data_IF_635007785942
#
_entry.id   IF_635007785942
#
_cell.length_a   1.000
_cell.length_b   1.000
_cell.length_c   1.000
_cell.angle_alpha   90.00
_cell.angle_beta   90.00
_cell.angle_gamma   90.00
#
_symmetry.space_group_name_H-M   'P 1'
#
loop_
_entity.id
_entity.type
_entity.pdbx_description
1 polymer ?
#
# COMPACT_ATOMS: atom_id res chain seq x y z
N UNK A 1 -59.26 -17.39 6.07
CA UNK A 1 -58.43 -17.03 4.44
C UNK A 1 -57.35 -16.15 5.29
N UNK A 2 -57.82 -15.14 6.26
CA UNK A 2 -56.50 -14.54 6.70
C UNK A 2 -55.71 -14.76 7.59
N UNK A 3 -55.59 -16.32 8.15
CA UNK A 3 -54.80 -16.84 8.93
C UNK A 3 -53.54 -17.12 8.02
N UNK A 4 -53.67 -17.62 6.74
CA UNK A 4 -53.05 -18.24 5.80
C UNK A 4 -52.24 -16.87 5.20
N UNK A 5 -52.60 -15.74 5.07
CA UNK A 5 -52.20 -14.31 4.48
C UNK A 5 -50.88 -13.27 5.32
N UNK A 6 -51.29 -13.72 6.83
CA UNK A 6 -50.43 -13.54 8.09
C UNK A 6 -48.91 -14.53 7.98
N UNK A 7 -49.23 -15.56 8.33
CA UNK A 7 -48.26 -16.70 8.18
C UNK A 7 -47.41 -16.46 6.20
N UNK A 8 -47.90 -16.30 5.17
CA UNK A 8 -46.88 -15.51 4.32
C UNK A 8 -46.16 -14.49 4.63
N UNK A 9 -47.23 -13.59 4.68
CA UNK A 9 -45.97 -12.30 5.29
C UNK A 9 -45.31 -12.16 6.47
N UNK A 10 -45.29 -12.89 7.17
CA UNK A 10 -44.23 -13.22 8.59
C UNK A 10 -43.18 -14.05 7.46
N UNK A 11 -43.06 -15.07 6.42
CA UNK A 11 -42.22 -15.58 6.11
C UNK A 11 -41.14 -14.70 5.22
N UNK A 12 -41.85 -13.58 4.33
CA UNK A 12 -41.74 -12.37 3.87
C UNK A 12 -40.22 -11.81 4.99
N UNK A 13 -41.28 -11.49 5.94
CA UNK A 13 -40.19 -10.51 6.76
C UNK A 13 -39.09 -10.88 7.08
N UNK A 14 -39.04 -12.20 7.75
CA UNK A 14 -38.26 -12.84 7.88
C UNK A 14 -36.58 -13.56 7.23
N UNK A 15 -37.09 -13.77 5.62
CA UNK A 15 -36.50 -13.99 4.76
C UNK A 15 -35.75 -12.58 4.55
N UNK A 16 -36.30 -11.19 4.11
CA UNK A 16 -35.59 -10.13 3.98
C UNK A 16 -34.87 -9.63 5.08
N UNK A 17 -35.28 -9.98 6.41
CA UNK A 17 -34.27 -9.68 7.69
C UNK A 17 -33.14 -10.69 7.62
N UNK A 18 -32.92 -11.56 7.35
CA UNK A 18 -31.91 -12.52 7.19
C UNK A 18 -31.27 -12.06 6.21
N UNK A 19 -31.12 -11.76 4.80
CA UNK A 19 -30.46 -11.15 3.31
C UNK A 19 -30.31 -10.09 4.58
N UNK A 20 -30.67 -8.60 5.21
CA UNK A 20 -29.83 -7.63 5.23
C UNK A 20 -29.14 -8.08 6.16
N UNK A 21 -28.63 -9.08 7.33
CA UNK A 21 -27.87 -9.64 8.18
C UNK A 21 -26.65 -10.54 7.37
N UNK A 22 -26.83 -10.95 6.36
CA UNK A 22 -25.88 -11.79 5.30
C UNK A 22 -25.40 -10.87 4.81
N UNK A 23 -25.67 -10.03 4.20
CA UNK A 23 -25.30 -8.58 3.48
C UNK A 23 -24.67 -7.88 4.48
N UNK A 24 -24.68 -7.27 5.90
CA UNK A 24 -23.79 -7.38 7.01
C UNK A 24 -22.78 -7.75 6.94
N UNK A 25 -23.02 -8.78 7.20
CA UNK A 25 -21.79 -9.80 7.79
C UNK A 25 -20.52 -10.01 6.28
N UNK A 26 -21.23 -9.87 5.35
CA UNK A 26 -19.99 -10.20 3.78
C UNK A 26 -19.15 -8.26 4.28
N UNK A 27 -19.35 -7.52 5.06
CA UNK A 27 -19.06 -6.24 5.06
C UNK A 27 -17.87 -6.44 6.03
N UNK A 28 -17.60 -7.30 6.98
CA UNK A 28 -17.12 -7.47 8.37
C UNK A 28 -15.33 -7.36 7.27
N UNK A 29 -14.96 -6.25 7.45
CA UNK A 29 -13.34 -5.79 7.42
C UNK A 29 -12.81 -7.00 8.52
N UNK A 30 -11.94 -7.55 7.92
CA UNK A 30 -10.80 -8.66 9.37
C UNK A 30 -9.87 -7.54 9.10
N UNK A 31 -9.19 -7.03 10.01
CA UNK A 31 -8.19 -6.72 10.12
C UNK A 31 -6.76 -7.43 9.93
N UNK A 32 -6.17 -7.32 8.84
CA UNK A 32 -4.52 -8.17 8.40
C UNK A 32 -3.83 -7.27 8.69
N UNK A 33 -2.45 -8.33 8.43
CA UNK A 33 -1.18 -7.90 8.59
C UNK A 33 -0.46 -8.03 7.35
N UNK A 34 -0.03 -7.41 6.59
CA UNK A 34 0.66 -6.80 5.40
C UNK A 34 2.23 -6.82 5.44
N UNK A 35 3.30 -7.82 5.27
CA UNK A 35 4.07 -8.35 4.78
C UNK A 35 4.67 -8.07 3.90
N UNK A 36 5.73 -7.16 4.20
CA UNK A 36 6.86 -6.40 2.64
C UNK A 36 8.01 -6.94 2.92
N UNK A 37 8.43 -7.36 1.68
CA UNK A 37 9.96 -7.04 1.57
C UNK A 37 10.23 -6.27 0.31
N UNK A 38 11.21 -5.27 0.79
CA UNK A 38 11.89 -4.55 -0.57
C UNK A 38 13.11 -5.74 -0.64
N UNK A 39 13.13 -5.89 -2.07
CA UNK A 39 14.40 -6.70 -2.24
C UNK A 39 15.52 -5.50 -3.16
N UNK A 40 15.52 -5.46 -4.17
CA UNK A 40 16.00 -4.61 -5.14
C UNK A 40 14.78 -3.88 -5.90
N UNK A 41 15.78 -2.92 -6.50
CA UNK A 41 15.49 -1.88 -7.68
C UNK A 41 16.13 -2.40 -9.32
N UNK A 42 15.77 -2.18 -10.64
CA UNK A 42 16.18 -2.69 -11.52
C UNK A 42 15.97 -1.24 -12.61
N UNK A 43 17.32 -1.32 -13.22
CA UNK A 43 17.27 0.04 -14.35
C UNK A 43 16.74 0.99 -13.80
N UNK A 44 16.96 1.78 -12.83
CA UNK A 44 16.04 2.54 -12.33
C UNK A 44 16.81 4.21 -12.80
N UNK A 45 15.62 5.06 -13.69
CA UNK A 45 16.13 5.90 -14.16
C UNK A 45 16.34 6.95 -14.17
N UNK A 46 17.40 8.03 -14.07
CA UNK A 46 18.12 9.11 -13.90
C UNK A 46 16.45 10.15 -13.43
N UNK A 47 16.54 10.64 -12.53
CA UNK A 47 15.45 11.91 -12.44
C UNK A 47 15.49 13.06 -13.32
N UNK A 48 14.96 13.85 -13.91
CA UNK A 48 14.99 14.55 -15.02
C UNK A 48 16.00 15.86 -14.16
N UNK A 49 15.30 16.29 -13.03
CA UNK A 49 15.83 17.30 -12.25
C UNK A 49 17.36 17.39 -11.38
N UNK A 50 18.06 15.82 -11.55
CA UNK A 50 19.27 15.88 -10.84
C UNK A 50 20.59 16.67 -11.29
N UNK A 51 20.09 17.96 -11.25
CA UNK A 51 21.38 18.76 -11.53
C UNK A 51 22.24 19.29 -10.09
N UNK A 52 21.78 19.11 -9.14
CA UNK A 52 23.00 19.05 -8.36
C UNK A 52 23.93 18.14 -7.96
N UNK A 53 23.92 16.91 -8.26
CA UNK A 53 24.95 15.78 -8.12
C UNK A 53 26.11 15.91 -9.61
N UNK A 54 25.13 16.19 -10.52
CA UNK A 54 26.77 16.33 -11.68
C UNK A 54 25.89 14.90 -12.01
N UNK A 55 26.95 14.02 -12.58
CA UNK A 55 27.29 12.59 -13.38
C UNK A 55 27.26 11.70 -11.98
N UNK A 56 26.98 12.02 -10.66
CA UNK A 56 27.39 10.93 -9.85
C UNK A 56 26.36 10.06 -9.75
N UNK A 57 26.35 8.77 -9.62
CA UNK A 57 25.23 7.72 -9.41
C UNK A 57 23.74 8.35 -8.57
N UNK A 58 23.10 7.15 -8.70
CA UNK A 58 21.60 7.82 -8.00
C UNK A 58 22.08 6.89 -6.27
N UNK A 59 21.17 7.55 -5.57
CA UNK A 59 21.08 7.10 -3.78
C UNK A 59 19.92 6.42 -3.93
N UNK A 60 19.45 5.48 -4.33
CA UNK A 60 17.87 5.34 -4.06
C UNK A 60 17.61 5.02 -2.84
N UNK A 61 16.56 4.91 -2.29
CA UNK A 61 15.45 4.56 -0.86
C UNK A 61 13.79 4.43 -1.96
N UNK A 62 13.34 3.55 -0.83
CA UNK A 62 11.79 2.94 -1.30
C UNK A 62 11.48 3.97 -0.23
N UNK A 63 9.97 4.48 -0.09
CA UNK A 63 9.12 5.00 0.61
C UNK A 63 8.24 4.03 0.58
N UNK A 64 7.73 3.05 1.53
CA UNK A 64 5.93 2.39 1.87
C UNK A 64 4.94 3.21 2.19
N UNK A 65 4.09 3.70 2.24
CA UNK A 65 2.94 4.11 2.06
C UNK A 65 2.26 3.64 2.35
N UNK A 66 0.72 3.13 3.18
CA UNK A 66 -0.25 3.09 4.03
C UNK A 66 -1.15 4.06 3.48
N UNK A 67 -1.94 3.83 2.67
CA UNK A 67 -3.33 5.30 3.08
C UNK A 67 -4.78 4.60 3.33
N UNK A 68 -5.27 4.89 3.52
CA UNK A 68 -7.12 4.42 4.00
C UNK A 68 -7.53 4.85 4.75
N UNK A 69 -8.25 4.33 5.95
CA UNK A 69 -8.66 4.81 6.82
C UNK A 69 -7.94 5.76 7.85
N UNK A 70 -7.92 6.98 8.83
CA UNK A 70 -6.78 7.60 9.59
C UNK A 70 -6.09 6.44 10.25
N UNK A 71 -6.44 5.06 10.95
CA UNK A 71 -6.25 4.90 11.90
C UNK A 71 -5.01 3.26 10.66
N UNK A 72 -5.57 3.47 9.69
CA UNK A 72 -4.20 2.54 8.86
C UNK A 72 -2.79 3.02 8.33
N UNK A 73 -3.58 4.79 8.09
CA UNK A 73 -2.03 5.75 7.94
C UNK A 73 -1.18 5.30 8.04
N UNK A 74 0.03 5.31 7.13
CA UNK A 74 1.74 4.48 7.81
C UNK A 74 2.15 5.05 6.59
N UNK A 75 3.65 5.56 6.90
CA UNK A 75 5.08 5.42 5.76
C UNK A 75 6.34 4.81 6.64
N UNK A 76 6.93 4.08 6.09
CA UNK A 76 8.05 3.69 6.59
C UNK A 76 9.44 3.45 4.97
N UNK A 77 10.21 3.76 5.28
CA UNK A 77 11.25 4.23 3.94
C UNK A 77 12.45 2.83 4.43
N UNK A 78 13.06 2.31 3.22
CA UNK A 78 14.45 1.92 3.19
C UNK A 78 15.42 2.43 3.54
N UNK A 79 16.52 2.05 4.04
CA UNK A 79 17.92 2.63 3.97
C UNK A 79 18.39 3.08 2.33
N UNK A 80 19.12 4.46 2.45
CA UNK A 80 19.69 4.94 0.88
C UNK A 80 20.48 3.62 0.79
N UNK A 81 20.71 3.47 -0.32
CA UNK A 81 21.74 2.75 -1.63
C UNK A 81 22.80 3.80 -1.96
N UNK A 82 23.72 3.56 -1.25
CA UNK A 82 24.94 5.22 -1.42
C UNK A 82 25.30 4.88 -2.62
N UNK A 83 25.57 5.58 -3.85
CA UNK A 83 26.36 5.40 -5.52
C UNK A 83 27.90 4.99 -4.71
N UNK A 84 28.09 5.75 -3.78
CA UNK A 84 29.96 5.46 -3.28
C UNK A 84 30.12 4.10 -2.56
N UNK A 85 29.51 3.44 -2.52
CA UNK A 85 29.30 1.91 -2.18
C UNK A 85 28.98 0.93 -3.21
N UNK A 86 28.55 1.05 -4.17
CA UNK A 86 28.88 0.44 -5.18
C UNK A 86 28.56 0.77 -6.52
N UNK A 87 29.24 0.39 -7.68
CA UNK A 87 29.40 0.63 -9.30
C UNK A 87 27.99 0.74 -10.16
N UNK A 88 26.92 -0.09 -9.43
CA UNK A 88 25.76 0.17 -10.21
C UNK A 88 24.51 0.35 -9.21
N UNK A 89 24.76 1.70 -9.43
CA UNK A 89 23.53 2.12 -8.95
C UNK A 89 22.08 2.51 -9.38
N UNK A 90 22.00 1.33 -10.60
CA UNK A 90 21.23 1.15 -11.36
C UNK A 90 20.14 0.18 -10.84
N UNK A 91 21.08 -0.61 -10.15
CA UNK A 91 19.99 -1.81 -9.86
C UNK A 91 20.40 -1.89 -8.39
N UNK A 92 20.07 -1.25 -7.43
CA UNK A 92 19.97 -1.29 -5.95
C UNK A 92 19.38 -2.17 -5.65
N UNK A 93 20.23 -2.70 -4.24
CA UNK A 93 19.83 -4.04 -3.13
C UNK A 93 19.43 -3.57 -1.80
N UNK A 94 18.16 -3.27 -1.38
CA UNK A 94 17.54 -3.43 -0.09
C UNK A 94 17.62 -4.30 0.76
N UNK A 95 17.15 -5.65 0.53
CA UNK A 95 16.68 -6.57 1.19
C UNK A 95 15.85 -6.11 2.49
N UNK A 96 14.95 -5.44 2.49
CA UNK A 96 14.49 -4.67 4.21
C UNK A 96 13.22 -5.29 4.03
N UNK A 97 12.61 -5.69 5.29
CA UNK A 97 11.19 -6.47 5.25
C UNK A 97 10.57 -5.27 6.33
N UNK A 98 9.02 -4.93 6.10
CA UNK A 98 8.23 -4.39 7.17
C UNK A 98 7.20 -4.84 7.24
N UNK A 99 6.04 -4.55 8.56
CA UNK A 99 5.46 -5.11 8.58
C UNK A 99 4.01 -3.77 8.77
N UNK A 100 2.72 -4.23 8.55
CA UNK A 100 1.69 -3.04 8.88
C UNK A 100 0.33 -3.77 9.30
N UNK A 101 -0.28 -3.01 9.81
CA UNK A 101 -1.48 -3.61 10.51
C UNK A 101 -2.58 -2.56 10.08
N UNK A 102 -3.65 -3.53 8.92
CA UNK A 102 -4.39 -2.70 8.11
C UNK A 102 -5.65 -3.26 8.83
N UNK A 103 -6.50 -2.18 9.51
CA UNK A 103 -7.88 -2.73 10.17
C UNK A 103 -8.70 -2.63 8.91
N UNK A 104 -8.52 -1.77 7.49
CA UNK A 104 -10.10 -2.35 6.70
C UNK A 104 -8.71 -2.07 4.94
N UNK A 105 -8.99 -3.17 4.98
CA UNK A 105 -8.43 -3.61 3.55
C UNK A 105 -9.06 -3.16 2.48
N UNK A 106 -10.09 -3.20 2.53
CA UNK A 106 -11.14 -2.60 1.70
C UNK A 106 -10.82 -1.26 0.99
N UNK A 107 -10.69 -1.01 2.05
CA UNK A 107 -10.02 0.65 1.73
C UNK A 107 -8.60 1.26 1.22
N UNK A 108 -7.96 0.58 1.67
CA UNK A 108 -6.56 0.56 1.86
C UNK A 108 -5.74 0.58 0.64
N UNK A 109 -5.04 1.24 -0.04
CA UNK A 109 -4.05 1.48 -0.85
C UNK A 109 -2.57 1.22 -0.53
N UNK A 110 -1.77 0.91 -1.30
CA UNK A 110 -0.47 0.75 -0.69
C UNK A 110 0.35 1.05 -1.51
N UNK A 111 1.40 2.40 -1.34
CA UNK A 111 2.08 3.38 -2.55
C UNK A 111 3.45 2.91 -2.29
N UNK A 112 4.15 2.14 -3.40
CA UNK A 112 5.72 2.38 -3.57
C UNK A 112 6.14 3.60 -4.35
N UNK A 113 6.99 4.52 -3.64
CA UNK A 113 7.56 5.56 -4.20
C UNK A 113 9.07 5.48 -4.02
N UNK A 114 9.98 5.54 -5.10
CA UNK A 114 11.32 5.41 -5.70
C UNK A 114 11.95 6.71 -5.68
N UNK A 115 12.70 7.25 -4.62
CA UNK A 115 13.29 8.46 -4.56
C UNK A 115 14.93 8.53 -4.62
N UNK A 116 15.89 9.36 -5.01
CA UNK A 116 17.23 9.90 -5.12
C UNK A 116 17.23 10.92 -3.44
N UNK A 117 18.35 10.13 -2.71
CA UNK A 117 18.25 10.97 -1.63
C UNK A 117 19.45 12.37 -1.62
N UNK A 118 18.99 13.18 -1.75
CA UNK A 118 19.66 15.01 -2.17
C UNK A 118 19.86 15.49 -1.07
N UNK A 119 20.88 15.75 -1.34
CA UNK A 119 21.20 17.00 -0.62
C UNK A 119 20.28 17.74 -0.29
N UNK A 120 19.43 18.37 -1.31
CA UNK A 120 18.27 19.68 -1.25
C UNK A 120 17.05 19.49 -1.90
N UNK A 121 16.13 18.09 -1.00
CA UNK A 121 15.10 17.44 -1.48
C UNK A 121 15.17 16.16 -2.39
N UNK A 122 14.54 14.84 -2.21
CA UNK A 122 14.63 13.66 -3.12
C UNK A 122 13.78 14.34 -4.09
N UNK A 123 14.98 13.43 -4.86
CA UNK A 123 14.51 13.59 -6.25
C UNK A 123 13.85 12.70 -6.60
N UNK A 124 12.32 12.75 -7.64
CA UNK A 124 11.07 11.92 -7.57
C UNK A 124 11.94 10.74 -8.50
N UNK A 125 11.90 9.37 -8.69
CA UNK A 125 12.52 8.43 -9.17
C UNK A 125 10.81 7.89 -10.38
N UNK A 126 10.24 7.26 -9.26
CA UNK A 126 9.07 6.62 -9.91
C UNK A 126 8.17 6.17 -8.85
N UNK A 127 7.21 5.80 -8.85
CA UNK A 127 5.85 5.15 -7.93
C UNK A 127 5.14 4.31 -8.56
N UNK A 128 4.63 3.61 -8.02
CA UNK A 128 3.58 2.58 -8.02
C UNK A 128 2.07 2.33 -6.41
N UNK A 129 1.26 2.12 -6.93
CA UNK A 129 0.18 2.23 -5.88
C UNK A 129 -0.77 1.09 -6.50
N UNK A 130 -1.04 0.16 -5.09
CA UNK A 130 -1.91 -0.88 -5.52
C UNK A 130 -2.93 -0.96 -4.61
N UNK A 131 -4.33 -1.44 -4.66
CA UNK A 131 -4.72 -1.59 -3.44
C UNK A 131 -5.03 -2.48 -2.69
N UNK A 132 -4.51 -3.16 -1.48
CA UNK A 132 -4.85 -3.80 -0.76
C UNK A 132 -5.68 -5.17 -1.34
#
# INVERSE_FOLDING_TARGET
MESINNLEQSKKLISSLNQHQSLNNNLRSTQQILHLKVLSGQQLPRPRASTAKGDTGLDPFVVLEVFGVPADCAEERTKTVRSSDDDNCFNPTFDESFQFSVSVPELALIRFLVLDDDFIGDDFIGQYTIPF
#
